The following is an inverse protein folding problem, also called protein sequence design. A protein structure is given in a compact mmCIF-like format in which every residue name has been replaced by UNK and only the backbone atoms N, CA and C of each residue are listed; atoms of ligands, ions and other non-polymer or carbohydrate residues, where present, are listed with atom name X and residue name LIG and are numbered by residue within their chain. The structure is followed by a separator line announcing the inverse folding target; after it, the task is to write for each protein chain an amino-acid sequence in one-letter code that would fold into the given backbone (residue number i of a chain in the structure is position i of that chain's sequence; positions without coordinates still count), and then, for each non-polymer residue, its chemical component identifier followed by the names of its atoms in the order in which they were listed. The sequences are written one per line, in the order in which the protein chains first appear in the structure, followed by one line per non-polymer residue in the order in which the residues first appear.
data_IF_083370523411
#
_entry.id   IF_083370523411
#
_cell.length_a   1.000
_cell.length_b   1.000
_cell.length_c   1.000
_cell.angle_alpha   90.00
_cell.angle_beta   90.00
_cell.angle_gamma   90.00
#
_symmetry.space_group_name_H-M   'P 1'
#
loop_
_entity.id
_entity.type
_entity.pdbx_description
1 polymer ?
#
# COMPACT_ATOMS: atom_id res chain seq x y z
N UNK A 1 7.73 13.86 -26.70
CA UNK A 1 7.11 13.15 -25.71
C UNK A 1 5.85 13.70 -24.58
N UNK A 2 4.91 12.52 -24.79
CA UNK A 2 3.44 13.17 -24.12
C UNK A 2 3.35 12.15 -22.78
N UNK A 3 3.18 13.49 -21.83
CA UNK A 3 3.23 12.88 -20.02
C UNK A 3 1.44 12.62 -20.36
N UNK A 4 1.45 11.49 -19.87
CA UNK A 4 0.21 10.42 -19.90
C UNK A 4 -0.23 10.72 -18.55
N UNK A 5 -1.41 11.61 -18.15
CA UNK A 5 -1.90 11.95 -17.21
C UNK A 5 -2.67 10.56 -16.62
N UNK A 6 -2.44 9.74 -15.69
CA UNK A 6 -3.19 8.68 -15.50
C UNK A 6 -4.36 9.22 -15.01
N UNK A 7 -5.54 7.89 -14.96
CA UNK A 7 -6.77 8.05 -14.85
C UNK A 7 -6.92 8.08 -13.20
N UNK A 8 -7.64 8.56 -12.90
CA UNK A 8 -8.20 7.38 -11.20
C UNK A 8 -8.23 6.63 -10.86
N UNK A 9 -9.12 5.69 -11.79
CA UNK A 9 -9.02 4.14 -11.73
C UNK A 9 -7.59 3.56 -12.01
N UNK A 10 -6.20 3.99 -12.74
CA UNK A 10 -5.42 3.48 -13.07
C UNK A 10 -4.17 3.59 -11.83
N UNK A 11 -4.22 5.11 -11.26
CA UNK A 11 -3.86 5.04 -9.83
C UNK A 11 -4.44 4.64 -8.71
N UNK A 12 -5.57 4.54 -8.53
CA UNK A 12 -5.94 3.53 -7.64
C UNK A 12 -5.69 1.81 -7.66
N UNK A 13 -5.37 1.80 -8.71
CA UNK A 13 -5.06 0.21 -9.03
C UNK A 13 -3.22 0.37 -8.79
N UNK A 14 -2.65 1.32 -8.92
CA UNK A 14 -1.18 1.59 -8.50
C UNK A 14 -1.19 1.27 -6.80
N UNK A 15 -2.27 2.50 -6.20
CA UNK A 15 -2.26 1.77 -5.10
C UNK A 15 -2.31 0.21 -4.28
N UNK A 16 -3.61 -0.04 -5.02
CA UNK A 16 -3.52 -1.48 -4.77
C UNK A 16 -2.41 -2.75 -4.97
N UNK A 17 -1.52 -2.45 -5.88
CA UNK A 17 -0.73 -2.87 -6.05
C UNK A 17 0.20 -2.81 -5.08
N UNK A 18 0.64 -1.85 -4.72
CA UNK A 18 1.63 -1.31 -3.35
C UNK A 18 1.21 -1.76 -2.10
N UNK A 19 -0.36 -1.80 -2.21
CA UNK A 19 -0.68 -2.00 -0.77
C UNK A 19 -0.70 -4.05 -0.57
N UNK A 20 -1.11 -4.45 -1.61
CA UNK A 20 -0.78 -5.90 -1.76
C UNK A 20 0.83 -5.89 -1.67
N UNK A 21 1.74 -5.74 -2.36
CA UNK A 21 3.52 -5.97 -2.21
C UNK A 21 3.54 -5.78 -0.60
N UNK A 22 3.14 -4.72 -0.15
CA UNK A 22 3.63 -4.04 1.25
C UNK A 22 2.55 -5.20 2.13
N UNK A 23 1.66 -5.92 1.81
CA UNK A 23 1.15 -7.00 2.40
C UNK A 23 1.78 -8.30 2.38
N UNK A 24 2.35 -8.70 1.41
CA UNK A 24 3.08 -9.62 1.20
C UNK A 24 4.41 -9.48 2.07
N UNK A 25 5.21 -8.76 1.90
CA UNK A 25 6.26 -8.13 2.55
C UNK A 25 5.90 -7.78 4.36
N UNK A 26 4.69 -8.12 4.32
CA UNK A 26 4.21 -8.37 6.35
C UNK A 26 4.56 -9.64 6.61
N UNK A 27 4.14 -10.74 5.72
CA UNK A 27 3.57 -11.52 5.80
C UNK A 27 4.57 -12.29 5.73
N UNK A 28 5.87 -11.92 5.29
CA UNK A 28 7.05 -12.84 5.54
C UNK A 28 7.48 -12.37 6.95
N UNK A 29 7.55 -11.00 7.51
CA UNK A 29 8.00 -10.82 8.69
C UNK A 29 6.89 -11.89 10.15
N UNK A 30 7.62 -12.79 10.77
CA UNK A 30 7.10 -13.54 12.18
C UNK A 30 6.41 -12.57 12.62
N UNK A 31 5.47 -13.22 13.12
CA UNK A 31 4.50 -12.36 14.08
C UNK A 31 5.06 -12.72 15.74
N UNK A 32 5.36 -11.29 16.37
CA UNK A 32 5.74 -11.38 18.43
C UNK A 32 7.38 -11.90 18.28
N UNK A 33 8.38 -11.71 16.67
CA UNK A 33 9.56 -11.61 16.23
C UNK A 33 10.19 -10.62 17.97
N UNK A 34 11.25 -11.07 18.03
CA UNK A 34 12.15 -10.56 19.18
C UNK A 34 12.91 -9.91 18.53
N UNK A 35 13.39 -9.80 17.41
CA UNK A 35 14.39 -9.13 16.23
C UNK A 35 13.55 -8.05 15.96
N UNK A 36 14.55 -6.75 16.49
CA UNK A 36 14.59 -5.09 16.84
C UNK A 36 13.75 -4.82 15.31
N UNK A 37 14.92 -4.92 14.24
CA UNK A 37 15.03 -4.68 13.45
C UNK A 37 13.96 -4.76 12.01
N UNK A 38 13.04 -6.62 12.88
CA UNK A 38 12.08 -6.44 11.75
C UNK A 38 10.76 -6.39 12.48
N UNK A 39 10.80 -5.65 13.96
CA UNK A 39 9.87 -5.10 14.15
C UNK A 39 9.39 -3.75 13.94
N UNK A 40 10.77 -3.13 13.80
CA UNK A 40 10.19 -1.47 13.34
C UNK A 40 10.23 -1.86 11.59
N UNK A 41 10.75 -2.93 10.54
CA UNK A 41 10.64 -3.00 9.82
C UNK A 41 8.82 -3.08 9.28
N UNK A 42 8.38 -3.97 10.50
CA UNK A 42 7.27 -4.31 10.20
C UNK A 42 5.85 -3.48 10.32
N UNK A 43 6.21 -2.11 11.21
CA UNK A 43 5.73 -0.99 11.74
C UNK A 43 5.79 -0.21 10.65
N UNK A 44 6.81 0.20 10.09
CA UNK A 44 6.98 1.12 9.13
C UNK A 44 6.16 0.13 7.80
N UNK A 45 5.91 -0.64 7.48
CA UNK A 45 5.34 -1.23 6.15
C UNK A 45 3.84 -1.26 6.57
N UNK A 46 3.34 -1.63 8.08
CA UNK A 46 2.44 -1.25 8.33
C UNK A 46 1.84 0.16 7.94
N UNK A 47 2.28 0.57 8.54
CA UNK A 47 2.08 2.29 8.29
C UNK A 47 1.62 2.31 6.44
N UNK A 48 2.73 1.90 5.64
CA UNK A 48 2.87 2.52 4.39
C UNK A 48 1.20 1.84 3.51
N UNK A 49 1.27 0.31 4.27
CA UNK A 49 0.08 -0.67 4.15
C UNK A 49 -1.73 0.31 3.94
N UNK A 50 -1.18 0.83 5.23
CA UNK A 50 -2.49 1.38 5.65
C UNK A 50 -2.71 2.76 4.71
N UNK A 51 -1.81 4.00 4.53
CA UNK A 51 -1.86 4.42 3.71
C UNK A 51 -2.05 4.23 2.33
N UNK A 52 -1.61 3.53 1.96
CA UNK A 52 -1.72 2.74 0.77
C UNK A 52 -3.33 2.34 0.17
N UNK A 53 -3.88 1.58 1.01
CA UNK A 53 -5.31 1.42 1.17
C UNK A 53 -6.02 2.71 1.35
N UNK A 54 -6.05 3.54 2.36
CA UNK A 54 -6.13 5.03 2.55
C UNK A 54 -6.97 5.59 1.18
N UNK A 55 -6.15 5.38 0.74
CA UNK A 55 -5.74 6.25 -0.62
C UNK A 55 -6.22 5.53 -2.00
N UNK A 56 -6.22 4.05 -1.67
CA UNK A 56 -7.21 3.24 -2.63
C UNK A 56 -8.40 3.67 -2.70
N UNK A 57 -8.87 3.43 -1.20
CA UNK A 57 -10.20 3.68 -1.31
C UNK A 57 -10.87 4.95 -1.27
N UNK A 58 -10.17 5.57 -0.99
CA UNK A 58 -10.54 7.56 -1.46
C UNK A 58 -10.61 7.74 -2.82
N UNK A 59 -9.75 6.99 -3.53
CA UNK A 59 -10.01 7.54 -4.99
C UNK A 59 -10.96 6.47 -5.72
N UNK A 60 -11.36 5.48 -5.30
CA UNK A 60 -12.27 4.44 -6.03
C UNK A 60 -13.68 4.77 -5.05
N UNK A 61 -13.62 5.45 -4.31
CA UNK A 61 -14.90 6.42 -3.78
C UNK A 61 -15.27 7.38 -4.39
N UNK A 62 -14.14 8.45 -5.39
CA UNK A 62 -14.46 9.18 -6.51
C UNK A 62 -14.95 9.13 -7.32
N UNK A 63 -14.13 7.83 -8.08
CA UNK A 63 -14.58 8.06 -9.22
C UNK A 63 -16.07 6.62 -9.58
N UNK A 64 -16.15 6.10 -8.21
CA UNK A 64 -17.10 4.94 -8.51
C UNK A 64 -18.77 5.65 -7.66
N UNK A 65 -18.41 7.10 -7.89
CA UNK A 65 -19.77 7.51 -7.26
C UNK A 65 -21.29 7.79 -8.32
#
# INVERSE_FOLDING_TARGET
MVNKTKTLAELAEEYLLQANHLKSELNKIPKGTDNYKLKYKRAVFEDMYNEAMSNYIRLKNYYEK
#
